data_IF_425815717489
#
_entry.id   IF_425815717489
#
_cell.length_a   1.000
_cell.length_b   1.000
_cell.length_c   1.000
_cell.angle_alpha   90.00
_cell.angle_beta   90.00
_cell.angle_gamma   90.00
#
_symmetry.space_group_name_H-M   'P 1'
#
loop_
_entity.id
_entity.type
_entity.pdbx_description
1 polymer ?
#
# COMPACT_ATOMS: atom_id res chain seq x y z
N UNK A 1 46.44 34.27 0.93
CA UNK A 1 47.62 33.17 1.33
C UNK A 1 48.65 33.33 0.94
N UNK A 2 49.47 33.11 -0.02
CA UNK A 2 50.47 33.31 -0.60
C UNK A 2 50.67 34.74 -0.64
N UNK A 3 50.43 35.87 -0.67
CA UNK A 3 50.67 37.64 -0.31
C UNK A 3 50.37 38.47 0.88
N UNK A 4 50.50 36.96 2.09
CA UNK A 4 50.36 37.12 3.46
C UNK A 4 51.66 36.71 4.14
N UNK A 5 52.18 37.84 4.36
CA UNK A 5 54.28 37.75 4.61
C UNK A 5 54.22 37.36 5.91
N UNK A 6 52.88 37.65 7.13
CA UNK A 6 52.90 37.45 8.55
C UNK A 6 52.72 36.17 8.29
N UNK A 7 53.75 35.03 8.81
CA UNK A 7 53.19 34.09 9.13
C UNK A 7 51.98 33.40 9.90
N UNK A 8 51.99 34.05 10.77
CA UNK A 8 50.77 34.12 12.47
C UNK A 8 49.54 34.50 11.34
N UNK A 9 49.46 35.32 11.00
CA UNK A 9 48.09 36.08 9.72
C UNK A 9 47.93 34.77 9.17
N UNK A 10 48.74 34.71 8.28
CA UNK A 10 48.50 33.56 7.38
C UNK A 10 48.07 32.01 7.68
N UNK A 11 48.35 31.67 9.23
CA UNK A 11 48.12 29.79 9.40
C UNK A 11 46.46 30.63 9.62
N UNK A 12 46.68 31.97 10.15
CA UNK A 12 44.96 32.15 10.80
C UNK A 12 44.27 32.37 9.80
N UNK A 13 44.05 32.45 8.54
CA UNK A 13 43.66 32.51 7.42
C UNK A 13 43.48 31.59 6.65
N UNK A 14 44.15 30.24 6.47
CA UNK A 14 44.86 28.91 6.88
C UNK A 14 43.21 28.08 7.44
N UNK A 15 43.34 28.29 9.19
CA UNK A 15 42.54 27.68 9.97
C UNK A 15 41.20 27.96 9.31
N UNK A 16 40.48 29.77 9.09
CA UNK A 16 39.38 29.74 8.75
C UNK A 16 38.97 29.05 7.74
N UNK A 17 39.67 29.14 6.33
CA UNK A 17 39.59 27.98 5.40
C UNK A 17 39.10 26.87 5.59
N UNK A 18 40.07 25.99 6.18
CA UNK A 18 39.64 24.75 6.98
C UNK A 18 38.47 24.31 7.24
N UNK A 19 38.42 25.68 8.74
CA UNK A 19 37.33 25.20 9.37
C UNK A 19 36.11 25.21 8.64
N UNK A 20 35.93 26.21 7.37
CA UNK A 20 34.39 26.69 6.49
C UNK A 20 34.83 25.08 5.72
N UNK A 21 35.82 24.45 5.22
CA UNK A 21 35.69 23.25 4.43
C UNK A 21 35.24 21.78 5.18
N UNK A 22 35.70 21.78 6.76
CA UNK A 22 35.11 21.01 7.36
C UNK A 22 33.82 20.62 7.49
N UNK A 23 33.26 22.14 7.44
CA UNK A 23 32.03 22.47 8.11
C UNK A 23 31.16 21.80 6.95
N UNK A 24 31.67 22.06 5.76
CA UNK A 24 30.86 21.65 4.23
C UNK A 24 30.80 20.02 3.84
N UNK A 25 32.29 20.11 4.50
CA UNK A 25 32.20 18.71 4.15
C UNK A 25 31.52 17.63 4.76
N UNK A 26 31.45 18.23 6.14
CA UNK A 26 30.68 17.34 7.86
C UNK A 26 28.96 17.16 6.65
N UNK A 27 28.45 18.45 7.05
CA UNK A 27 27.16 18.44 5.96
C UNK A 27 26.79 17.49 4.78
N UNK A 28 27.95 17.61 4.07
CA UNK A 28 27.69 16.58 2.66
C UNK A 28 27.71 15.11 3.52
N UNK A 29 28.77 14.69 3.96
CA UNK A 29 28.35 13.64 4.79
C UNK A 29 27.14 12.84 5.61
N UNK A 30 26.83 13.88 6.08
CA UNK A 30 25.39 13.90 7.17
C UNK A 30 24.60 13.42 5.78
N UNK A 31 24.16 14.36 4.88
CA UNK A 31 23.15 14.59 3.69
C UNK A 31 23.03 12.97 2.75
N UNK A 32 24.24 12.21 2.89
CA UNK A 32 24.72 11.61 2.05
C UNK A 32 24.27 10.31 2.83
N UNK A 33 24.61 10.31 3.77
CA UNK A 33 23.57 9.02 4.87
C UNK A 33 22.77 9.08 5.06
N UNK A 34 22.08 10.59 5.57
CA UNK A 34 20.31 10.44 5.13
C UNK A 34 19.77 9.53 4.24
N UNK A 35 20.37 10.41 3.23
CA UNK A 35 19.61 9.58 1.73
C UNK A 35 19.65 8.56 1.33
N UNK A 36 21.01 8.12 1.72
CA UNK A 36 21.02 6.33 2.06
C UNK A 36 20.23 5.52 2.97
N UNK A 37 20.27 6.14 4.15
CA UNK A 37 18.96 5.23 5.08
C UNK A 37 17.65 5.30 4.32
N UNK A 38 17.27 6.12 3.99
CA UNK A 38 15.68 6.33 3.79
C UNK A 38 15.86 5.34 1.93
N UNK A 39 16.84 5.34 1.12
CA UNK A 39 16.84 4.83 -0.10
C UNK A 39 16.45 3.09 0.76
N UNK A 40 17.88 2.89 1.73
CA UNK A 40 17.35 1.67 1.97
C UNK A 40 15.91 0.89 2.97
N UNK A 41 15.18 2.22 3.54
CA UNK A 41 13.80 1.85 3.77
C UNK A 41 13.21 1.82 2.59
N UNK A 42 13.29 2.30 1.93
CA UNK A 42 12.44 1.96 0.57
C UNK A 42 12.11 0.71 0.06
N UNK A 43 13.67 0.32 -0.31
CA UNK A 43 13.57 -1.02 -0.92
C UNK A 43 12.86 -2.00 -0.30
N UNK A 44 13.65 -2.04 1.04
CA UNK A 44 13.16 -2.94 2.25
C UNK A 44 11.63 -3.18 2.11
N UNK A 45 10.75 -1.83 2.04
CA UNK A 45 9.46 -1.82 1.97
C UNK A 45 9.04 -2.29 0.50
N UNK A 46 9.78 -1.64 -0.83
CA UNK A 46 8.87 -2.20 -1.78
C UNK A 46 9.14 -3.64 -1.96
N UNK A 47 10.13 -4.47 -1.20
CA UNK A 47 10.82 -5.60 -1.13
C UNK A 47 9.32 -6.69 -0.23
N UNK A 48 9.31 -6.00 0.89
CA UNK A 48 7.97 -7.04 1.70
C UNK A 48 7.00 -6.66 0.93
N UNK A 49 6.66 -5.73 -0.21
CA UNK A 49 5.08 -6.06 -0.84
C UNK A 49 5.36 -6.90 -1.67
N UNK A 50 6.19 -7.08 -2.25
CA UNK A 50 6.48 -7.62 -3.62
C UNK A 50 6.16 -9.20 -2.94
N UNK A 51 6.98 -9.52 -1.91
CA UNK A 51 6.93 -10.79 -1.16
C UNK A 51 5.56 -11.08 -0.39
N UNK A 52 4.74 -9.69 -0.13
CA UNK A 52 3.73 -10.23 0.19
C UNK A 52 2.24 -10.16 -0.91
N UNK A 53 2.28 -9.65 -1.89
CA UNK A 53 1.77 -10.07 -3.30
C UNK A 53 2.03 -11.45 -3.82
N UNK A 54 3.48 -11.86 -3.94
CA UNK A 54 3.57 -13.72 -3.55
C UNK A 54 3.10 -14.43 -3.32
N UNK A 55 2.81 -14.21 -1.78
CA UNK A 55 2.45 -14.95 -0.61
C UNK A 55 0.92 -15.02 -0.81
N UNK A 56 0.25 -14.13 -1.06
CA UNK A 56 -1.44 -13.85 -1.53
C UNK A 56 -1.60 -14.54 -2.88
N UNK A 57 -0.87 -14.31 -4.29
CA UNK A 57 -1.18 -15.60 -4.93
C UNK A 57 -0.82 -17.04 -4.83
N UNK A 58 0.37 -17.10 -4.11
CA UNK A 58 0.79 -18.87 -3.84
C UNK A 58 -0.37 -19.18 -3.00
N UNK A 59 -1.10 -18.66 -1.91
CA UNK A 59 -2.42 -18.97 -0.97
C UNK A 59 -3.65 -19.10 -1.54
N UNK A 60 -3.84 -19.13 -2.97
CA UNK A 60 -4.74 -19.13 -3.55
C UNK A 60 -6.32 -18.15 -3.17
N UNK A 61 -5.76 -17.03 -2.49
CA UNK A 61 -7.04 -15.93 -2.14
C UNK A 61 -7.26 -14.96 -2.76
N UNK A 62 -7.03 -15.03 -4.69
CA UNK A 62 -7.80 -14.11 -5.26
C UNK A 62 -8.69 -15.14 -6.18
N UNK A 63 -8.26 -17.19 -6.19
CA UNK A 63 -9.58 -17.60 -6.81
C UNK A 63 -10.34 -18.11 -6.29
N UNK A 64 -10.15 -17.93 -4.42
CA UNK A 64 -11.43 -18.53 -3.81
C UNK A 64 -12.60 -16.93 -3.83
N UNK A 65 -11.68 -15.55 -3.74
CA UNK A 65 -13.07 -14.51 -4.26
C UNK A 65 -13.51 -14.70 -5.40
N UNK A 66 -12.91 -14.68 -6.48
CA UNK A 66 -14.13 -14.94 -7.83
C UNK A 66 -14.65 -15.30 -7.44
N UNK A 67 -14.58 -16.90 -7.32
CA UNK A 67 -15.22 -18.09 -7.14
C UNK A 67 -16.44 -18.03 -6.14
N UNK A 68 -16.26 -17.26 -4.89
CA UNK A 68 -17.39 -16.90 -3.78
C UNK A 68 -18.00 -15.42 -4.76
N UNK A 69 -17.91 -15.05 -5.20
CA UNK A 69 -18.08 -13.87 -6.15
C UNK A 69 -19.06 -14.46 -7.47
N UNK A 70 -18.82 -15.28 -7.88
CA UNK A 70 -19.10 -16.30 -8.77
C UNK A 70 -20.54 -16.48 -8.41
N UNK A 71 -20.44 -17.65 -7.54
CA UNK A 71 -21.14 -18.38 -6.96
C UNK A 71 -22.76 -17.46 -6.22
N UNK A 72 -22.35 -16.11 -5.96
CA UNK A 72 -23.71 -14.73 -5.36
C UNK A 72 -24.13 -14.25 -6.78
N UNK A 73 -23.29 -14.39 -8.29
CA UNK A 73 -24.21 -13.81 -9.32
C UNK A 73 -25.07 -15.09 -9.87
N UNK A 74 -24.52 -15.94 -9.59
CA UNK A 74 -25.56 -16.96 -9.98
C UNK A 74 -26.93 -17.40 -9.12
N UNK A 75 -26.80 -17.27 -7.95
CA UNK A 75 -27.51 -17.41 -7.00
C UNK A 75 -28.55 -16.17 -6.82
N UNK A 76 -28.24 -14.64 -7.31
CA UNK A 76 -28.73 -13.44 -7.71
C UNK A 76 -29.70 -13.92 -8.68
N UNK A 77 -29.51 -14.33 -10.03
CA UNK A 77 -29.50 -14.52 -11.49
C UNK A 77 -30.96 -15.67 -11.33
N UNK A 78 -30.80 -16.46 -10.16
CA UNK A 78 -31.87 -17.58 -9.96
C UNK A 78 -32.81 -17.47 -8.93
N UNK A 79 -32.93 -16.08 -7.98
CA UNK A 79 -33.66 -15.67 -6.89
C UNK A 79 -35.00 -14.54 -7.73
N UNK A 80 -34.66 -14.64 -8.87
CA UNK A 80 -35.80 -13.50 -9.70
C UNK A 80 -36.02 -12.17 -9.13
N UNK A 81 -34.91 -11.77 -7.98
CA UNK A 81 -35.26 -10.12 -7.93
C UNK A 81 -35.51 -9.38 -8.09
N UNK A 82 -36.11 -8.12 -8.24
CA UNK A 82 -36.56 -6.74 -8.76
C UNK A 82 -35.77 -6.30 -9.32
N UNK A 83 -35.36 -5.26 -10.39
CA UNK A 83 -34.79 -4.76 -11.37
C UNK A 83 -33.70 -4.01 -9.92
N UNK A 84 -34.30 -2.99 -9.32
CA UNK A 84 -33.45 -2.48 -8.12
C UNK A 84 -32.48 -3.26 -6.96
N UNK A 85 -33.59 -4.32 -6.92
CA UNK A 85 -32.60 -5.09 -5.88
C UNK A 85 -31.71 -5.85 -6.49
N UNK A 86 -31.62 -6.30 -7.84
CA UNK A 86 -30.67 -7.35 -8.41
C UNK A 86 -29.50 -6.34 -8.77
N UNK A 87 -29.89 -5.07 -8.73
CA UNK A 87 -28.51 -4.15 -8.97
C UNK A 87 -28.00 -4.13 -7.81
N UNK A 88 -28.35 -3.85 -6.33
CA UNK A 88 -28.14 -3.61 -5.45
C UNK A 88 -26.84 -4.49 -5.42
N UNK A 89 -27.69 -5.57 -5.29
CA UNK A 89 -27.21 -6.78 -4.88
C UNK A 89 -25.96 -7.18 -5.57
N UNK A 90 -25.53 -7.13 -7.16
CA UNK A 90 -24.00 -7.56 -8.06
C UNK A 90 -24.14 -6.13 -7.23
N UNK A 91 -24.13 -4.87 -7.04
CA UNK A 91 -22.79 -3.89 -6.29
C UNK A 91 -22.11 -4.07 -5.32
N UNK A 92 -22.56 -5.01 -4.37
CA UNK A 92 -22.35 -5.80 -3.19
C UNK A 92 -21.39 -6.66 -3.65
N UNK A 93 -21.79 -7.72 -4.76
CA UNK A 93 -21.07 -8.72 -4.97
C UNK A 93 -19.82 -8.09 -5.06
N UNK A 94 -19.59 -7.08 -6.46
CA UNK A 94 -18.69 -6.23 -6.38
C UNK A 94 -17.49 -5.96 -5.81
N UNK A 95 -17.84 -5.55 -4.72
CA UNK A 95 -17.45 -4.96 -3.20
C UNK A 95 -16.69 -6.15 -2.42
N UNK A 96 -17.74 -7.22 -2.62
CA UNK A 96 -17.26 -8.45 -1.50
C UNK A 96 -15.78 -8.85 -2.74
N UNK A 97 -15.81 -9.33 -3.50
CA UNK A 97 -14.59 -9.22 -4.88
C UNK A 97 -13.29 -8.91 -4.17
N UNK A 98 -13.54 -7.41 -3.68
CA UNK A 98 -12.31 -6.73 -3.55
C UNK A 98 -11.82 -6.78 -2.36
N UNK A 99 -13.32 -7.38 -1.00
CA UNK A 99 -12.52 -7.24 0.26
C UNK A 99 -11.55 -8.35 0.15
N UNK A 100 -10.83 -8.16 2.09
CA UNK A 100 -10.29 -9.26 2.46
C UNK A 100 -11.26 -10.29 3.17
N UNK A 101 -10.93 -11.45 3.16
CA UNK A 101 -11.86 -12.72 3.74
C UNK A 101 -12.39 -12.40 4.78
N UNK A 102 -11.49 -12.38 5.71
CA UNK A 102 -11.38 -11.89 7.28
C UNK A 102 -11.98 -10.65 7.78
N UNK A 103 -12.32 -9.56 6.56
CA UNK A 103 -12.66 -8.05 7.06
C UNK A 103 -13.89 -8.77 7.57
N UNK A 104 -14.06 -8.25 8.62
CA UNK A 104 -15.12 -7.68 9.25
C UNK A 104 -16.22 -7.25 8.54
N UNK A 105 -16.21 -5.87 7.57
CA UNK A 105 -16.74 -5.92 6.59
C UNK A 105 -17.35 -6.96 5.40
N UNK A 106 -16.21 -7.75 4.93
CA UNK A 106 -16.94 -8.90 4.35
C UNK A 106 -18.04 -9.83 4.91
N UNK A 107 -17.35 -10.47 6.12
CA UNK A 107 -18.92 -10.84 6.87
C UNK A 107 -20.19 -10.22 6.64
N UNK A 108 -20.24 -9.23 6.84
CA UNK A 108 -21.78 -8.41 7.22
C UNK A 108 -22.07 -8.18 5.24
N UNK A 109 -21.30 -8.07 4.59
CA UNK A 109 -21.78 -8.11 2.87
C UNK A 109 -22.13 -9.39 2.58
N UNK A 110 -21.42 -10.10 3.32
CA UNK A 110 -21.84 -12.00 2.83
C UNK A 110 -23.45 -12.33 3.76
N UNK A 111 -23.85 -11.79 4.94
CA UNK A 111 -24.89 -12.37 5.56
C UNK A 111 -25.83 -11.06 4.49
N UNK A 112 -25.41 -10.11 4.41
CA UNK A 112 -26.36 -9.30 3.01
C UNK A 112 -27.08 -10.08 2.17
N UNK A 113 -26.09 -10.45 1.42
CA UNK A 113 -26.41 -10.90 0.13
C UNK A 113 -27.39 -12.55 0.28
N UNK A 114 -26.68 -13.43 1.42
CA UNK A 114 -27.05 -14.57 1.46
C UNK A 114 -28.58 -14.16 2.03
N UNK A 115 -28.84 -13.46 2.69
CA UNK A 115 -30.54 -13.03 3.14
C UNK A 115 -31.41 -12.68 1.44
N UNK A 116 -30.50 -11.56 0.87
CA UNK A 116 -31.13 -11.34 -0.50
C UNK A 116 -31.69 -12.16 -1.14
N UNK A 117 -30.50 -13.56 -1.43
CA UNK A 117 -31.28 -14.51 -2.01
C UNK A 117 -31.94 -15.59 -1.81
N UNK A 118 -32.24 -15.67 -0.64
CA UNK A 118 -33.38 -16.76 -0.05
C UNK A 118 -34.25 -16.27 0.16
N UNK A 119 -34.58 -14.62 0.15
CA UNK A 119 -35.88 -13.86 -0.16
C UNK A 119 -36.77 -14.68 -1.11
N UNK A 120 -38.00 -14.90 -1.13
CA UNK A 120 -38.68 -15.74 -2.17
C UNK A 120 -39.43 -14.96 -3.11
N UNK A 121 -38.28 -13.73 -3.39
CA UNK A 121 -39.53 -12.81 -4.82
C UNK A 121 -40.10 -12.65 -5.93
N UNK A 122 -40.28 -14.11 -6.05
CA UNK A 122 -41.10 -14.40 -6.98
C UNK A 122 -42.62 -15.09 -6.21
N UNK A 123 -42.82 -14.93 -4.80
CA UNK A 123 -43.69 -15.52 -4.60
C UNK A 123 -45.08 -14.66 -3.41
N UNK A 124 -45.37 -13.33 -4.80
CA UNK A 124 -46.23 -12.47 -4.41
C UNK A 124 -47.20 -12.07 -5.58
#
# INVERSE_FOLDING_TARGET
ILEILDPIERLNRINEYLSKELKVSTMQAKIQSEAQEEMSRSQREYYLREQMRAIKHELGDSEDRTEEAGDFREKIARARMPEEASKEALKQVNRLEQMHRDAAEASMVRTYLDWLVEVPWSKG
#
